data_IF_029398771366
#
_entry.id   IF_029398771366
#
_cell.length_a   1.000
_cell.length_b   1.000
_cell.length_c   1.000
_cell.angle_alpha   90.00
_cell.angle_beta   90.00
_cell.angle_gamma   90.00
#
_symmetry.space_group_name_H-M   'P 1'
#
loop_
_entity.id
_entity.type
_entity.pdbx_description
1 polymer ?
#
# COMPACT_ATOMS: atom_id res chain seq x y z
N UNK A 1 2.70 13.35 12.35
CA UNK A 1 2.92 13.53 11.00
C UNK A 1 4.31 14.00 10.61
N UNK A 2 5.48 13.47 10.01
CA UNK A 2 6.50 14.46 9.58
C UNK A 2 6.43 16.13 8.59
N UNK A 3 5.07 15.98 7.98
CA UNK A 3 4.69 17.34 7.64
C UNK A 3 4.63 18.48 8.60
N UNK A 4 3.54 17.90 9.94
CA UNK A 4 3.23 18.68 10.65
C UNK A 4 4.79 19.54 11.28
N UNK A 5 5.64 18.93 11.60
CA UNK A 5 7.51 19.60 12.28
C UNK A 5 7.77 20.47 11.49
N UNK A 6 7.72 19.46 10.01
CA UNK A 6 8.38 20.73 8.76
C UNK A 6 7.45 21.91 8.30
N UNK A 7 6.07 22.02 8.58
CA UNK A 7 5.60 23.41 8.61
C UNK A 7 5.54 24.06 9.60
N UNK A 8 5.73 23.69 10.96
CA UNK A 8 5.84 24.53 12.11
C UNK A 8 7.24 25.02 11.49
N UNK A 9 8.32 24.68 11.22
CA UNK A 9 9.45 24.75 10.94
C UNK A 9 10.18 25.89 9.99
N UNK A 10 9.13 26.20 9.05
CA UNK A 10 8.76 26.67 7.62
C UNK A 10 9.61 25.61 6.30
N UNK A 11 9.66 24.68 6.30
CA UNK A 11 10.20 23.56 5.60
C UNK A 11 8.66 22.70 4.72
N UNK A 12 9.28 23.42 3.59
CA UNK A 12 8.13 23.09 2.74
C UNK A 12 8.63 21.95 1.56
N UNK A 13 9.80 21.58 1.75
CA UNK A 13 10.30 20.44 1.03
C UNK A 13 9.90 19.53 0.45
N UNK A 14 8.80 19.16 0.67
CA UNK A 14 7.46 17.91 0.67
C UNK A 14 6.86 18.11 -0.25
N UNK A 15 6.24 19.75 -0.20
CA UNK A 15 5.43 19.85 -1.28
C UNK A 15 6.17 21.08 -2.35
N UNK A 16 6.64 21.10 -3.25
CA UNK A 16 7.13 21.44 -4.44
C UNK A 16 6.57 23.04 -4.57
N UNK A 17 5.31 23.08 -4.84
CA UNK A 17 4.32 23.91 -4.98
C UNK A 17 4.47 25.01 -4.11
N UNK A 18 4.18 24.36 -2.90
CA UNK A 18 4.21 25.10 -1.91
C UNK A 18 5.55 25.71 -1.05
N UNK A 19 6.68 25.21 -1.59
CA UNK A 19 7.93 25.38 -1.53
C UNK A 19 8.54 26.84 -2.29
N UNK A 20 7.66 26.76 -3.56
CA UNK A 20 7.74 27.83 -4.47
C UNK A 20 7.15 29.33 -4.03
N UNK A 21 5.77 29.16 -3.52
CA UNK A 21 5.39 29.87 -3.17
C UNK A 21 6.03 30.81 -1.77
N UNK A 22 6.60 30.04 -0.79
CA UNK A 22 6.74 30.51 0.27
C UNK A 22 8.43 30.99 0.27
N UNK A 23 8.46 31.46 -0.88
CA UNK A 23 9.78 32.04 -1.74
C UNK A 23 8.99 33.40 -2.35
N UNK A 24 8.33 33.01 -2.44
CA UNK A 24 7.76 34.68 -3.24
C UNK A 24 6.53 35.37 -2.41
N UNK A 25 5.80 34.65 -1.59
CA UNK A 25 5.28 35.08 -0.19
C UNK A 25 5.15 34.54 0.70
N UNK A 26 4.95 35.26 1.64
CA UNK A 26 5.38 35.10 3.51
C UNK A 26 4.15 34.43 3.98
N UNK A 27 4.05 32.59 3.76
CA UNK A 27 2.98 32.24 4.39
C UNK A 27 2.78 32.88 5.61
N UNK A 28 1.17 32.98 5.67
CA UNK A 28 1.01 33.03 7.43
C UNK A 28 0.93 31.68 8.31
N UNK A 29 1.49 31.63 9.62
CA UNK A 29 1.03 30.48 10.83
C UNK A 29 -0.46 29.90 10.78
N UNK A 30 -1.31 30.68 10.87
CA UNK A 30 -2.73 30.46 10.34
C UNK A 30 -3.20 29.66 8.90
N UNK A 31 -2.84 30.06 7.68
CA UNK A 31 -2.35 29.36 6.94
C UNK A 31 -2.09 27.80 6.55
N UNK A 32 -0.77 27.82 7.13
CA UNK A 32 -0.07 26.37 7.62
C UNK A 32 -0.89 25.62 8.76
N UNK A 33 -1.35 26.34 9.34
CA UNK A 33 -2.46 25.31 10.24
C UNK A 33 -3.95 24.97 9.53
N UNK A 34 -4.88 25.73 9.14
CA UNK A 34 -5.45 25.60 7.92
C UNK A 34 -4.86 24.37 6.64
N UNK A 35 -3.85 24.55 6.23
CA UNK A 35 -3.73 23.23 5.05
C UNK A 35 -2.90 21.95 6.18
N UNK A 36 -2.62 22.22 7.13
CA UNK A 36 -2.30 20.72 8.28
C UNK A 36 -3.76 19.89 8.02
N UNK A 37 -4.40 21.12 8.83
CA UNK A 37 -5.84 20.41 9.03
C UNK A 37 -6.28 19.80 7.79
N UNK A 38 -5.92 20.51 6.51
CA UNK A 38 -7.03 20.12 5.19
C UNK A 38 -6.51 18.45 4.76
N UNK A 39 -4.64 18.37 5.19
CA UNK A 39 -3.94 17.52 4.51
C UNK A 39 -4.67 16.31 5.59
N UNK A 40 -4.82 16.44 6.62
CA UNK A 40 -5.17 15.59 7.54
C UNK A 40 -6.77 14.81 7.12
N UNK A 41 -7.88 16.32 7.20
CA UNK A 41 -8.98 15.33 6.42
C UNK A 41 -9.13 14.59 5.49
N UNK A 42 -7.74 14.70 4.44
CA UNK A 42 -7.52 14.12 3.21
C UNK A 42 -7.23 12.93 3.63
N UNK A 43 -6.17 12.57 4.15
CA UNK A 43 -5.56 11.46 4.92
C UNK A 43 -6.62 10.44 5.90
N UNK A 44 -7.68 11.00 6.75
CA UNK A 44 -8.72 10.48 7.36
C UNK A 44 -9.86 9.83 6.34
N UNK A 45 -9.86 10.47 5.17
CA UNK A 45 -10.86 9.96 3.86
C UNK A 45 -10.05 9.30 3.45
N UNK A 46 -8.68 8.98 2.77
CA UNK A 46 -8.16 8.24 2.17
C UNK A 46 -7.86 6.51 2.79
N UNK A 47 -7.50 6.80 4.22
CA UNK A 47 -7.83 5.85 5.19
C UNK A 47 -9.15 4.81 5.27
N UNK A 48 -10.45 5.85 4.81
CA UNK A 48 -11.63 5.67 4.68
C UNK A 48 -12.18 4.57 3.58
N UNK A 49 -11.69 5.25 2.61
CA UNK A 49 -12.24 4.81 1.15
C UNK A 49 -11.05 3.65 0.54
N UNK A 50 -9.64 3.70 1.39
CA UNK A 50 -9.00 1.99 0.87
C UNK A 50 -8.71 1.86 2.12
N UNK A 51 -10.01 1.50 3.15
CA UNK A 51 -9.66 0.64 4.19
C UNK A 51 -9.90 -0.84 3.75
N UNK A 52 -10.74 -0.85 2.93
CA UNK A 52 -10.36 -2.32 2.27
C UNK A 52 -9.61 -3.10 1.82
N UNK A 53 -8.27 -2.37 0.88
CA UNK A 53 -7.69 -2.50 0.43
C UNK A 53 -6.50 -2.67 1.39
N UNK A 54 -6.70 -1.63 2.50
CA UNK A 54 -5.28 -1.39 3.40
C UNK A 54 -5.63 -2.67 4.40
N UNK A 55 -6.58 -3.38 4.27
CA UNK A 55 -6.85 -4.49 5.47
C UNK A 55 -7.15 -5.77 4.84
N UNK A 56 -6.75 -5.90 3.41
CA UNK A 56 -6.58 -6.90 2.49
C UNK A 56 -6.04 -7.62 2.84
N UNK A 57 -6.02 -9.61 3.96
CA UNK A 57 -5.22 -9.87 3.82
C UNK A 57 -4.88 -11.12 2.73
N UNK A 58 -4.00 -10.70 1.95
CA UNK A 58 -3.54 -11.94 0.99
C UNK A 58 -3.38 -13.43 1.45
N UNK A 59 -4.06 -14.67 1.52
CA UNK A 59 -3.69 -15.50 1.79
C UNK A 59 -2.40 -16.32 0.93
N UNK A 60 -1.32 -16.94 2.40
CA UNK A 60 -0.11 -17.65 1.84
C UNK A 60 -0.31 -18.32 0.64
N UNK A 61 -1.33 -19.27 0.41
CA UNK A 61 -1.85 -20.17 -1.14
C UNK A 61 -1.97 -19.14 -2.47
N UNK A 62 -2.16 -17.46 -2.41
CA UNK A 62 -2.01 -16.52 -3.33
C UNK A 62 -0.58 -16.31 -3.83
N UNK A 63 0.13 -16.33 -2.73
CA UNK A 63 2.13 -15.87 -2.58
C UNK A 63 2.79 -16.76 -3.16
N UNK A 64 2.19 -18.58 -2.08
CA UNK A 64 3.24 -19.51 -2.91
C UNK A 64 1.75 -20.25 -2.63
N UNK A 65 1.50 -20.97 -3.63
CA UNK A 65 0.59 -21.92 -3.87
C UNK A 65 1.18 -23.55 -3.02
N UNK A 66 2.74 -23.83 -3.26
CA UNK A 66 3.53 -25.18 -3.11
C UNK A 66 3.71 -25.18 -1.98
N UNK A 67 3.92 -24.08 -1.01
CA UNK A 67 4.63 -24.68 0.20
C UNK A 67 3.15 -24.57 1.29
N UNK A 68 1.54 -24.35 1.07
CA UNK A 68 0.91 -23.82 1.75
C UNK A 68 0.23 -25.94 1.87
N UNK A 69 -0.12 -25.65 3.30
CA UNK A 69 -0.66 -27.07 3.39
C UNK A 69 -2.26 -27.07 2.86
N UNK A 70 -3.10 -28.28 1.74
CA UNK A 70 -4.22 -27.41 1.28
C UNK A 70 -5.35 -27.78 2.45
N UNK A 71 -4.84 -29.08 4.03
CA UNK A 71 -5.62 -28.70 4.78
C UNK A 71 -6.03 -27.33 6.03
N UNK A 72 -5.23 -26.46 5.45
CA UNK A 72 -4.95 -25.48 6.29
C UNK A 72 -6.04 -23.96 5.29
N UNK A 73 -6.30 -24.58 3.64
CA UNK A 73 -7.02 -22.96 3.29
C UNK A 73 -8.36 -24.02 3.24
N UNK A 74 -9.49 -22.81 2.75
CA UNK A 74 -10.79 -22.81 2.54
C UNK A 74 -11.08 -24.67 2.10
N UNK A 75 -12.01 -25.45 2.93
CA UNK A 75 -12.50 -26.72 2.15
C UNK A 75 -12.95 -26.47 0.72
N UNK A 76 -13.33 -25.63 0.18
CA UNK A 76 -13.55 -24.89 -1.18
C UNK A 76 -12.29 -25.17 -2.47
N UNK A 77 -11.54 -24.66 -2.23
CA UNK A 77 -9.88 -24.61 -2.67
C UNK A 77 -9.20 -25.76 -2.14
N UNK A 78 -9.76 -26.87 -1.23
CA UNK A 78 -9.06 -27.61 -1.10
C UNK A 78 -8.33 -28.71 -2.29
N UNK A 79 -8.99 -29.20 -3.05
CA UNK A 79 -9.11 -30.10 -4.04
C UNK A 79 -8.09 -29.23 -5.40
N UNK A 80 -8.62 -28.22 -5.74
CA UNK A 80 -7.97 -27.35 -6.66
C UNK A 80 -6.91 -27.08 -6.34
N UNK A 81 -6.30 -27.17 -5.02
CA UNK A 81 -4.91 -26.37 -4.64
C UNK A 81 -4.12 -28.23 -4.61
N UNK A 82 -4.84 -28.70 -4.13
CA UNK A 82 -3.67 -30.77 -4.32
C UNK A 82 -3.88 -30.72 -5.76
N UNK A 83 -4.64 -30.29 -7.11
CA UNK A 83 -4.44 -30.55 -8.11
C UNK A 83 -3.38 -29.52 -8.45
N UNK A 84 -3.73 -28.30 -7.93
CA UNK A 84 -2.56 -27.50 -8.77
C UNK A 84 -1.20 -28.27 -8.36
N UNK A 85 -0.96 -28.21 -7.01
CA UNK A 85 0.29 -28.78 -5.87
C UNK A 85 0.82 -30.08 -7.16
N UNK A 86 0.36 -31.01 -7.81
CA UNK A 86 0.01 -32.21 -8.04
C UNK A 86 0.93 -32.14 -9.40
N UNK A 87 0.63 -30.89 -10.13
CA UNK A 87 1.47 -30.47 -11.16
C UNK A 87 2.63 -30.23 -11.27
N UNK A 88 3.26 -31.35 -11.39
CA UNK A 88 4.74 -30.91 -12.03
C UNK A 88 4.88 -30.00 -13.15
N UNK A 89 4.63 -29.64 -14.28
CA UNK A 89 4.62 -28.85 -15.14
C UNK A 89 4.51 -27.58 -14.97
N UNK A 90 3.52 -27.04 -14.17
CA UNK A 90 3.21 -25.96 -13.85
C UNK A 90 4.28 -25.69 -11.72
N UNK A 91 4.75 -26.42 -11.63
CA UNK A 91 5.56 -26.20 -10.44
C UNK A 91 6.98 -26.20 -11.21
N UNK A 92 7.23 -26.69 -12.15
CA UNK A 92 8.50 -26.32 -12.60
C UNK A 92 8.67 -25.01 -13.77
N UNK A 93 7.36 -24.61 -14.46
CA UNK A 93 7.39 -23.09 -14.87
C UNK A 93 7.18 -22.34 -14.10
N UNK A 94 6.59 -22.16 -13.00
CA UNK A 94 6.69 -21.29 -11.62
C UNK A 94 8.54 -21.19 -11.04
N UNK A 95 9.01 -22.44 -10.62
CA UNK A 95 9.82 -22.15 -10.47
C UNK A 95 11.07 -21.59 -11.55
N UNK A 96 10.90 -21.32 -12.39
CA UNK A 96 11.61 -20.82 -13.59
C UNK A 96 10.98 -19.10 -13.52
N UNK A 97 10.36 -18.68 -12.95
CA UNK A 97 9.66 -17.41 -12.92
C UNK A 97 9.56 -16.90 -13.94
N UNK A 98 9.64 -15.28 -13.83
CA UNK A 98 9.12 -14.72 -15.27
C UNK A 98 10.14 -14.71 -16.27
N UNK A 99 10.80 -15.67 -16.60
CA UNK A 99 11.96 -16.03 -17.74
C UNK A 99 11.23 -16.38 -19.04
N UNK A 100 10.48 -16.25 -18.59
CA UNK A 100 8.89 -16.56 -19.89
C UNK A 100 8.08 -16.08 -20.96
N UNK A 101 8.00 -14.10 -19.79
CA UNK A 101 7.39 -13.25 -19.70
C UNK A 101 8.07 -11.63 -20.49
#
# INVERSE_FOLDING_TARGET
MLFKCNFACGEFCQFPTLANVSKEVKILEDDVHLYCQHLEMLQEDFLRRFHDILSLVIPNWVLDPFIVNPLNVDIHLQEELIDLQSNEEIKSRMARGYEYF
#
